data_IF_338915018079
#
_entry.id   IF_338915018079
#
_cell.length_a   1.000
_cell.length_b   1.000
_cell.length_c   1.000
_cell.angle_alpha   90.00
_cell.angle_beta   90.00
_cell.angle_gamma   90.00
#
_symmetry.space_group_name_H-M   'P 1'
#
loop_
_entity.id
_entity.type
_entity.pdbx_description
1 polymer ?
#
# COMPACT_ATOMS: atom_id res chain seq x y z
N UNK A 1 -23.78 0.53 -10.46
CA UNK A 1 -25.02 1.50 -11.10
C UNK A 1 -24.65 3.47 -10.49
N UNK A 2 -24.69 4.16 -11.41
CA UNK A 2 -23.97 5.77 -11.14
C UNK A 2 -25.73 5.88 -10.93
N UNK A 3 -25.79 6.32 -9.88
CA UNK A 3 -26.64 6.90 -8.81
C UNK A 3 -26.88 8.12 -9.67
N UNK A 4 -27.69 8.63 -9.93
CA UNK A 4 -28.23 10.12 -10.45
C UNK A 4 -28.16 11.19 -9.13
N UNK A 5 -27.63 12.25 -8.78
CA UNK A 5 -27.41 12.73 -8.10
C UNK A 5 -28.29 13.96 -7.49
N UNK A 6 -28.49 14.80 -8.91
CA UNK A 6 -29.41 16.01 -9.17
C UNK A 6 -30.90 15.58 -8.77
N UNK A 7 -31.33 14.73 -8.94
CA UNK A 7 -32.90 14.54 -8.44
C UNK A 7 -33.25 13.95 -6.89
N UNK A 8 -31.73 13.73 -6.43
CA UNK A 8 -31.80 13.43 -5.21
C UNK A 8 -31.55 14.95 -4.40
N UNK A 9 -31.28 15.87 -5.05
CA UNK A 9 -30.49 16.90 -4.45
C UNK A 9 -32.44 17.94 -4.45
N UNK A 10 -32.74 18.10 -6.05
CA UNK A 10 -33.78 18.35 -6.07
C UNK A 10 -35.16 18.31 -4.93
N UNK A 11 -35.16 16.47 -4.93
CA UNK A 11 -36.07 16.12 -4.04
C UNK A 11 -35.47 16.11 -2.79
N UNK A 12 -34.52 16.59 -2.11
CA UNK A 12 -34.23 17.23 -0.94
C UNK A 12 -34.83 18.82 -0.67
N UNK A 13 -34.32 19.62 -2.24
CA UNK A 13 -34.84 20.66 -2.15
C UNK A 13 -36.55 21.03 -1.55
N UNK A 14 -37.44 19.89 -2.39
CA UNK A 14 -38.86 20.20 -2.16
C UNK A 14 -39.08 19.98 -0.68
N UNK A 15 -38.48 19.93 0.08
CA UNK A 15 -39.06 19.38 1.54
C UNK A 15 -39.43 20.63 2.21
N UNK A 16 -40.50 20.62 2.54
CA UNK A 16 -41.30 21.89 3.02
C UNK A 16 -41.15 22.64 4.25
N UNK A 17 -39.67 21.97 5.13
CA UNK A 17 -39.02 22.62 6.32
C UNK A 17 -37.87 22.96 5.58
N UNK A 18 -37.48 24.32 5.29
CA UNK A 18 -35.95 24.54 4.93
C UNK A 18 -34.66 24.15 5.43
N UNK A 19 -34.55 23.88 6.42
CA UNK A 19 -33.71 23.80 7.38
C UNK A 19 -33.60 22.07 7.36
N UNK A 20 -34.66 21.18 7.31
CA UNK A 20 -34.79 19.93 6.93
C UNK A 20 -34.16 19.50 5.33
N UNK A 21 -34.72 20.75 4.65
CA UNK A 21 -33.73 20.41 3.08
C UNK A 21 -32.89 20.79 3.12
N UNK A 22 -32.07 21.86 3.42
CA UNK A 22 -30.48 21.76 4.22
C UNK A 22 -29.86 20.86 4.60
N UNK A 23 -30.13 20.05 5.30
CA UNK A 23 -29.89 19.00 6.12
C UNK A 23 -29.95 17.73 5.00
N UNK A 24 -30.85 17.69 4.53
CA UNK A 24 -31.02 15.94 3.15
C UNK A 24 -30.17 16.31 1.89
N UNK A 25 -29.85 17.44 1.93
CA UNK A 25 -29.01 18.09 0.68
C UNK A 25 -27.55 18.04 1.21
N UNK A 26 -26.93 18.66 2.50
CA UNK A 26 -26.08 17.74 3.41
C UNK A 26 -25.74 16.45 3.22
N UNK A 27 -26.66 15.85 3.79
CA UNK A 27 -26.82 14.02 3.38
C UNK A 27 -26.30 13.60 1.97
N UNK A 28 -27.06 13.84 1.11
CA UNK A 28 -26.95 13.82 -0.61
C UNK A 28 -25.41 13.84 -0.77
N UNK A 29 -24.84 14.85 -0.59
CA UNK A 29 -23.76 15.30 -1.19
C UNK A 29 -22.47 14.66 0.03
N UNK A 30 -22.61 14.81 1.35
CA UNK A 30 -21.89 13.74 1.57
C UNK A 30 -21.63 12.34 1.37
N UNK A 31 -23.08 11.63 1.56
CA UNK A 31 -22.76 9.91 1.04
C UNK A 31 -22.12 10.00 -0.14
N UNK A 32 -22.42 10.69 -1.28
CA UNK A 32 -21.70 10.56 -2.62
C UNK A 32 -20.52 11.14 -2.65
N UNK A 33 -19.93 11.77 -1.83
CA UNK A 33 -18.47 11.75 -1.83
C UNK A 33 -17.67 10.49 -1.16
N UNK A 34 -18.59 10.24 0.21
CA UNK A 34 -18.08 8.78 0.79
C UNK A 34 -18.59 7.79 -0.10
N UNK A 35 -18.92 7.51 -0.88
CA UNK A 35 -19.13 6.68 -1.73
C UNK A 35 -17.89 6.82 -2.85
N UNK A 36 -17.70 7.85 -3.26
CA UNK A 36 -16.31 8.02 -4.57
C UNK A 36 -15.02 7.79 -3.63
N UNK A 37 -14.76 8.69 -2.21
CA UNK A 37 -13.64 8.42 -1.23
C UNK A 37 -14.08 8.06 -0.05
N UNK A 38 -13.94 6.88 0.19
CA UNK A 38 -14.70 6.36 1.18
C UNK A 38 -13.38 6.68 2.37
N UNK A 39 -12.08 6.62 2.07
CA UNK A 39 -10.99 7.09 3.16
C UNK A 39 -11.03 7.99 3.58
N UNK A 40 -12.00 8.76 2.68
CA UNK A 40 -12.30 10.76 4.01
C UNK A 40 -13.09 10.59 4.99
N UNK A 41 -13.21 11.64 6.30
CA UNK A 41 -14.11 11.19 7.07
C UNK A 41 -14.55 13.24 6.90
N UNK A 42 -15.93 13.53 6.98
CA UNK A 42 -16.81 14.56 6.49
C UNK A 42 -17.33 14.69 7.85
N UNK A 43 -16.87 16.30 8.03
CA UNK A 43 -17.40 16.93 9.22
C UNK A 43 -18.58 18.51 8.66
N UNK A 44 -20.00 18.15 9.74
CA UNK A 44 -20.82 18.65 9.16
C UNK A 44 -20.82 20.48 9.77
N UNK A 45 -20.56 21.43 9.30
CA UNK A 45 -21.12 23.07 9.61
C UNK A 45 -22.41 22.99 10.11
N UNK A 46 -23.11 24.10 10.90
CA UNK A 46 -23.75 24.27 10.80
C UNK A 46 -24.15 25.35 9.97
N UNK A 47 -23.22 25.45 8.90
CA UNK A 47 -23.50 26.89 7.52
C UNK A 47 -24.49 25.96 6.70
N UNK A 48 -25.30 27.07 5.70
CA UNK A 48 -25.65 26.66 4.32
C UNK A 48 -25.32 27.73 3.43
N UNK A 49 -24.96 27.33 2.36
CA UNK A 49 -24.58 28.81 1.23
C UNK A 49 -23.59 30.29 1.96
N UNK A 50 -23.13 29.93 2.13
CA UNK A 50 -21.81 30.62 2.73
C UNK A 50 -20.59 30.67 2.26
N UNK A 51 -20.23 32.59 2.00
CA UNK A 51 -19.05 32.51 1.18
C UNK A 51 -17.84 32.27 1.55
N UNK A 52 -17.75 32.83 3.59
CA UNK A 52 -16.39 32.24 3.84
C UNK A 52 -16.08 31.43 4.85
N UNK A 53 -17.10 30.42 5.33
CA UNK A 53 -17.16 28.93 5.83
C UNK A 53 -18.23 28.26 5.27
N UNK A 54 -16.99 26.76 5.39
CA UNK A 54 -17.69 25.85 4.40
C UNK A 54 -18.82 24.84 5.07
N UNK A 55 -19.63 24.67 4.05
CA UNK A 55 -21.17 23.73 4.60
C UNK A 55 -20.13 22.35 4.96
N UNK A 56 -19.41 22.08 4.56
CA UNK A 56 -18.86 20.50 4.64
C UNK A 56 -17.17 20.58 4.75
N UNK A 57 -16.66 19.75 5.85
CA UNK A 57 -14.99 19.85 6.19
C UNK A 57 -14.98 18.67 5.55
N UNK A 58 -14.23 18.15 4.48
CA UNK A 58 -13.99 16.83 4.30
C UNK A 58 -12.55 16.81 4.90
N UNK A 59 -11.77 15.54 5.61
CA UNK A 59 -10.08 15.15 5.67
C UNK A 59 -10.03 13.95 5.72
N UNK A 60 -8.91 13.74 4.97
CA UNK A 60 -8.35 11.91 5.17
C UNK A 60 -6.68 12.38 5.21
N UNK A 61 -6.16 11.08 5.33
CA UNK A 61 -4.58 10.70 5.79
C UNK A 61 -4.37 10.60 3.77
N UNK A 62 -2.84 10.97 3.60
CA UNK A 62 -2.37 10.10 2.39
C UNK A 62 -0.95 10.11 3.33
N UNK A 63 -0.57 8.96 3.59
CA UNK A 63 0.67 8.77 4.29
C UNK A 63 0.38 8.98 5.40
N UNK A 64 1.68 10.68 6.17
CA UNK A 64 1.88 10.85 7.37
C UNK A 64 1.04 12.23 7.81
N UNK A 65 0.53 12.76 6.11
CA UNK A 65 0.07 13.87 5.97
C UNK A 65 -1.49 13.94 5.82
N UNK A 66 -2.29 14.85 7.34
CA UNK A 66 -3.58 14.75 7.21
C UNK A 66 -3.90 16.25 6.16
N UNK A 67 -4.35 15.88 5.25
CA UNK A 67 -5.54 16.43 4.44
C UNK A 67 -6.99 16.90 4.50
N UNK A 68 -6.85 18.17 3.79
CA UNK A 68 -8.53 18.76 4.40
C UNK A 68 -8.80 19.55 2.92
N UNK A 69 -10.12 19.47 2.64
CA UNK A 69 -10.51 20.18 1.91
C UNK A 69 -11.61 20.65 2.09
N UNK A 70 -12.19 21.83 1.48
CA UNK A 70 -13.35 22.99 2.02
C UNK A 70 -14.60 22.92 1.18
N UNK A 71 -16.14 22.23 1.23
CA UNK A 71 -17.32 22.05 0.50
C UNK A 71 -18.02 23.04 0.63
N UNK A 72 -17.93 23.96 -0.78
CA UNK A 72 -19.01 25.40 -0.03
C UNK A 72 -20.29 24.51 -1.03
N UNK A 73 -21.58 24.77 -0.53
CA UNK A 73 -22.32 24.39 -1.27
C UNK A 73 -23.39 25.71 -1.53
N UNK A 74 -23.86 25.92 -3.24
CA UNK A 74 -24.24 26.60 -3.60
C UNK A 74 -25.40 26.76 -4.37
N UNK A 75 -26.47 27.74 -3.55
CA UNK A 75 -27.95 27.44 -4.45
C UNK A 75 -28.12 28.34 -5.61
N UNK A 76 -27.32 28.71 -6.00
CA UNK A 76 -27.18 29.60 -7.39
C UNK A 76 -26.02 28.77 -8.03
N UNK A 77 -26.25 28.56 -9.49
CA UNK A 77 -25.54 28.20 -10.19
C UNK A 77 -24.99 28.85 -11.33
N UNK A 78 -25.20 30.40 -11.23
CA UNK A 78 -24.89 31.78 -12.07
C UNK A 78 -23.48 32.00 -11.78
N UNK A 79 -22.44 31.73 -12.86
CA UNK A 79 -21.18 31.80 -13.44
C UNK A 79 -20.50 33.08 -12.30
N UNK A 80 -20.90 33.95 -12.90
CA UNK A 80 -20.33 35.46 -12.17
C UNK A 80 -20.24 35.25 -10.82
N UNK A 81 -21.69 34.95 -9.91
CA UNK A 81 -21.52 35.03 -8.63
C UNK A 81 -20.46 33.60 -7.87
N UNK A 82 -20.63 32.85 -8.97
CA UNK A 82 -19.58 31.38 -8.20
C UNK A 82 -18.32 31.82 -8.94
N UNK A 83 -17.60 32.93 -10.02
CA UNK A 83 -16.54 33.40 -10.20
C UNK A 83 -16.17 34.49 -8.89
N UNK A 84 -16.98 35.05 -8.48
CA UNK A 84 -16.46 36.15 -7.17
C UNK A 84 -16.50 35.35 -5.89
N UNK A 85 -16.99 34.11 -5.73
CA UNK A 85 -16.75 33.10 -4.79
C UNK A 85 -15.42 32.99 -4.57
N UNK A 86 -15.04 32.16 -5.69
CA UNK A 86 -13.63 32.03 -5.78
C UNK A 86 -12.61 32.67 -5.38
N UNK A 87 -12.50 33.97 -6.45
CA UNK A 87 -11.87 34.84 -6.13
C UNK A 87 -11.36 35.19 -4.61
N UNK A 88 -12.68 34.38 -3.44
CA UNK A 88 -12.07 35.07 -2.20
C UNK A 88 -10.99 33.71 -1.66
N UNK A 89 -11.62 32.85 -2.26
CA UNK A 89 -10.76 31.37 -1.73
C UNK A 89 -8.98 31.46 -1.51
N UNK A 90 -8.53 30.64 -0.62
CA UNK A 90 -6.94 30.58 -0.53
C UNK A 90 -6.46 29.35 -1.35
N UNK A 91 -5.88 29.48 -2.02
CA UNK A 91 -5.23 28.42 -2.87
C UNK A 91 -4.88 26.82 -2.20
N UNK A 92 -4.44 27.44 -1.25
CA UNK A 92 -3.92 26.00 -0.22
C UNK A 92 -4.85 25.46 0.49
N UNK A 93 -6.33 25.91 0.58
CA UNK A 93 -7.36 25.42 0.85
C UNK A 93 -8.39 24.61 0.24
N UNK A 94 -7.72 24.86 -1.03
CA UNK A 94 -8.18 23.51 -2.27
C UNK A 94 -9.74 23.69 -2.42
N UNK A 95 -10.55 24.11 -2.28
CA UNK A 95 -11.77 24.28 -2.33
C UNK A 95 -12.84 23.48 -3.69
N UNK A 96 -13.74 22.66 -2.65
CA UNK A 96 -14.68 21.80 -3.99
C UNK A 96 -16.54 22.85 -3.53
N UNK A 97 -16.63 23.68 -4.80
CA UNK A 97 -17.85 24.26 -4.94
C UNK A 97 -18.87 23.28 -5.37
N UNK A 98 -19.91 23.17 -5.11
CA UNK A 98 -20.92 22.25 -5.54
C UNK A 98 -22.42 23.30 -5.24
N UNK A 99 -22.54 23.85 -6.63
CA UNK A 99 -24.04 24.49 -6.88
C UNK A 99 -25.03 23.44 -7.01
N UNK A 100 -25.93 23.72 -6.57
CA UNK A 100 -27.32 22.75 -6.87
C UNK A 100 -28.19 22.62 -7.71
N UNK A 101 -27.94 23.37 -8.89
CA UNK A 101 -28.07 23.43 -9.98
C UNK A 101 -27.42 23.26 -11.37
N UNK A 102 -27.25 22.52 -12.30
CA UNK A 102 -26.28 22.64 -13.58
C UNK A 102 -25.93 23.85 -13.81
N UNK A 103 -24.61 24.43 -13.95
CA UNK A 103 -24.55 24.96 -14.27
C UNK A 103 -24.59 25.81 -16.30
N UNK A 104 -24.78 26.54 -16.25
CA UNK A 104 -24.96 27.52 -17.87
C UNK A 104 -23.53 27.33 -18.88
N UNK A 105 -23.81 27.64 -20.16
CA UNK A 105 -22.96 27.53 -20.79
C UNK A 105 -22.54 28.91 -21.19
N UNK A 106 -21.40 29.40 -21.33
CA UNK A 106 -20.96 30.93 -22.32
C UNK A 106 -20.36 31.74 -21.72
N UNK A 107 -19.44 32.54 -22.17
CA UNK A 107 -18.37 33.16 -21.65
C UNK A 107 -18.10 33.50 -20.17
N UNK A 108 -19.08 33.59 -19.10
CA UNK A 108 -19.27 33.66 -17.70
C UNK A 108 -18.91 32.25 -17.15
N UNK A 109 -19.02 31.17 -17.89
CA UNK A 109 -18.28 29.98 -17.27
C UNK A 109 -16.73 29.78 -18.25
N UNK A 110 -16.53 30.10 -19.34
CA UNK A 110 -15.02 30.27 -19.36
C UNK A 110 -14.43 30.71 -18.42
N UNK A 111 -14.32 32.12 -17.72
CA UNK A 111 -14.42 33.40 -16.91
C UNK A 111 -14.53 32.29 -15.56
N UNK A 112 -15.33 31.51 -14.96
CA UNK A 112 -15.02 31.01 -13.50
C UNK A 112 -14.30 29.91 -14.15
N UNK A 113 -13.89 29.40 -15.22
CA UNK A 113 -13.42 28.02 -15.08
C UNK A 113 -11.31 28.68 -15.24
N UNK A 114 -11.40 29.63 -16.04
CA UNK A 114 -9.71 30.14 -15.63
C UNK A 114 -9.87 30.99 -13.96
N UNK A 115 -11.23 31.46 -13.44
CA UNK A 115 -10.87 31.66 -12.03
C UNK A 115 -10.58 30.84 -10.86
N UNK A 116 -11.76 29.37 -11.29
CA UNK A 116 -11.16 28.43 -10.51
C UNK A 116 -10.13 27.57 -10.60
N UNK A 117 -9.36 27.96 -12.03
CA UNK A 117 -8.65 26.91 -12.62
C UNK A 117 -6.93 27.38 -11.31
N UNK A 118 -7.01 29.03 -11.50
CA UNK A 118 -5.90 29.73 -10.47
C UNK A 118 -5.85 29.91 -9.42
N UNK A 119 -6.86 29.60 -8.91
CA UNK A 119 -7.54 29.25 -7.31
C UNK A 119 -7.45 28.29 -6.69
N UNK A 120 -7.27 27.08 -7.66
CA UNK A 120 -6.89 25.51 -7.22
C UNK A 120 -8.20 25.15 -6.67
N UNK A 121 -9.57 25.67 -7.24
CA UNK A 121 -10.76 25.22 -6.35
C UNK A 121 -11.63 24.19 -7.77
N UNK A 122 -12.33 23.48 -6.93
CA UNK A 122 -13.23 22.61 -8.03
C UNK A 122 -14.41 23.23 -7.82
N UNK A 123 -15.32 23.36 -9.35
CA UNK A 123 -16.82 23.95 -9.42
C UNK A 123 -17.26 22.85 -9.98
N UNK A 124 -17.95 21.87 -9.15
CA UNK A 124 -18.13 20.28 -9.43
C UNK A 124 -19.70 20.31 -9.56
N UNK A 125 -20.32 20.93 -10.75
CA UNK A 125 -21.78 20.24 -11.05
C UNK A 125 -22.90 18.89 -10.59
N UNK A 126 -23.90 18.65 -9.87
CA UNK A 126 -24.63 17.48 -9.30
C UNK A 126 -24.83 16.75 -10.50
N UNK A 127 -24.26 16.98 -11.73
CA UNK A 127 -24.40 15.67 -12.67
C UNK A 127 -23.14 15.52 -12.80
N UNK A 128 -21.59 16.21 -12.66
CA UNK A 128 -20.44 15.74 -12.39
C UNK A 128 -20.24 15.05 -11.20
N UNK A 129 -20.89 15.47 -10.55
CA UNK A 129 -20.83 14.27 -8.94
C UNK A 129 -21.15 12.88 -9.36
N UNK A 130 -22.70 13.30 -9.89
CA UNK A 130 -23.50 11.96 -10.55
C UNK A 130 -22.27 10.86 -11.35
N UNK A 131 -21.60 11.57 -12.20
CA UNK A 131 -20.83 10.61 -13.33
C UNK A 131 -19.36 10.14 -12.14
N UNK A 132 -19.45 10.34 -11.46
CA UNK A 132 -17.89 9.65 -10.76
C UNK A 132 -18.67 8.60 -10.31
N UNK A 133 -18.03 6.99 -10.79
CA UNK A 133 -17.99 6.08 -10.19
C UNK A 133 -17.76 6.01 -9.01
N UNK A 134 -18.60 5.23 -7.81
CA UNK A 134 -18.67 4.48 -6.75
C UNK A 134 -17.61 4.04 -6.25
N UNK A 135 -16.95 4.22 -5.12
CA UNK A 135 -15.88 3.12 -4.78
C UNK A 135 -16.10 1.46 -4.99
N UNK A 136 -15.15 0.59 -5.51
CA UNK A 136 -15.33 -0.85 -5.34
C UNK A 136 -13.95 -1.74 -4.89
N UNK A 137 -13.96 -2.61 -4.35
CA UNK A 137 -13.34 -3.82 -3.92
C UNK A 137 -11.84 -3.89 -5.03
N UNK A 138 -12.18 -3.64 -5.69
CA UNK A 138 -11.39 -3.69 -7.19
C UNK A 138 -11.11 -2.51 -7.25
N UNK A 139 -9.99 -2.19 -7.40
CA UNK A 139 -9.30 -0.75 -7.20
C UNK A 139 -8.63 -0.08 -9.02
N UNK A 140 -9.71 0.05 -9.87
CA UNK A 140 -9.37 0.17 -11.08
C UNK A 140 -8.69 2.02 -11.80
N UNK A 141 -8.05 1.68 -12.93
CA UNK A 141 -7.37 3.53 -13.29
C UNK A 141 -8.78 4.54 -13.42
N UNK A 142 -9.70 3.97 -13.56
CA UNK A 142 -10.79 5.31 -13.35
C UNK A 142 -11.43 5.35 -11.84
N UNK A 143 -11.30 4.74 -10.65
CA UNK A 143 -11.55 4.43 -9.83
C UNK A 143 -10.17 5.46 -9.25
N UNK A 144 -9.09 5.35 -9.20
CA UNK A 144 -8.08 6.27 -9.06
C UNK A 144 -8.11 8.22 -9.50
N UNK A 145 -8.61 7.86 -11.14
CA UNK A 145 -8.81 9.00 -11.96
C UNK A 145 -10.09 10.17 -10.79
N UNK A 146 -10.97 8.91 -10.24
CA UNK A 146 -12.08 9.45 -9.65
C UNK A 146 -11.74 10.36 -8.45
N UNK A 147 -10.72 9.47 -7.48
CA UNK A 147 -9.74 9.58 -6.35
C UNK A 147 -9.60 11.68 -6.44
N UNK A 148 -8.74 11.05 -7.38
CA UNK A 148 -7.65 12.17 -8.22
C UNK A 148 -8.66 13.86 -8.16
N UNK A 149 -10.12 13.93 -8.64
CA UNK A 149 -10.91 14.89 -8.79
C UNK A 149 -11.69 15.21 -7.29
N UNK A 150 -11.64 14.09 -6.23
CA UNK A 150 -12.37 14.66 -5.13
C UNK A 150 -11.28 14.90 -4.28
N UNK A 151 -9.98 14.28 -3.88
CA UNK A 151 -9.05 14.97 -3.81
C UNK A 151 -8.42 16.44 -3.93
N UNK A 152 -8.24 16.61 -5.14
CA UNK A 152 -7.76 17.53 -5.98
C UNK A 152 -8.12 18.34 -6.94
N UNK A 153 -9.18 17.74 -7.42
CA UNK A 153 -9.68 18.45 -8.76
C UNK A 153 -9.37 19.77 -9.14
N UNK A 154 -9.83 20.40 -10.38
CA UNK A 154 -9.60 21.96 -10.09
C UNK A 154 -9.98 21.86 -11.43
N UNK A 155 -11.07 23.65 -11.47
CA UNK A 155 -11.49 23.89 -12.72
C UNK A 155 -13.21 23.88 -12.53
N UNK A 156 -13.64 23.21 -13.76
CA UNK A 156 -15.39 23.17 -13.91
C UNK A 156 -15.39 21.42 -14.05
N UNK A 157 -16.04 20.79 -13.90
CA UNK A 157 -16.25 19.57 -13.84
C UNK A 157 -18.03 19.64 -14.25
N UNK A 158 -19.01 19.57 -15.32
CA UNK A 158 -19.81 18.50 -15.22
C UNK A 158 -19.61 16.96 -16.01
N UNK A 159 -20.79 16.79 -16.00
CA UNK A 159 -20.98 15.07 -16.38
C UNK A 159 -19.50 14.52 -17.81
N UNK A 160 -19.72 15.27 -18.63
CA UNK A 160 -18.69 15.02 -19.97
C UNK A 160 -17.46 15.26 -19.44
N UNK A 161 -17.08 16.46 -18.58
CA UNK A 161 -15.86 16.66 -18.54
C UNK A 161 -15.13 15.71 -17.25
N UNK A 162 -16.00 15.30 -16.42
CA UNK A 162 -15.86 13.88 -15.04
C UNK A 162 -15.68 12.65 -16.49
N UNK A 163 -16.70 12.02 -16.73
CA UNK A 163 -16.48 11.07 -18.26
C UNK A 163 -15.05 10.90 -19.09
N UNK A 164 -14.82 11.96 -19.62
CA UNK A 164 -13.85 12.43 -20.54
C UNK A 164 -12.08 12.55 -19.56
N UNK A 165 -12.44 12.85 -18.53
CA UNK A 165 -11.08 12.69 -17.66
C UNK A 165 -10.76 11.09 -17.26
N UNK A 166 -12.11 10.59 -16.40
CA UNK A 166 -11.92 9.25 -16.27
C UNK A 166 -11.11 8.48 -17.43
N UNK A 167 -11.69 8.27 -18.46
CA UNK A 167 -11.22 8.09 -19.86
C UNK A 167 -10.15 8.17 -20.07
N UNK A 168 -9.27 9.63 -20.27
CA UNK A 168 -8.30 9.73 -20.32
C UNK A 168 -7.39 9.14 -19.79
N UNK A 169 -7.65 9.25 -18.60
CA UNK A 169 -6.49 8.27 -16.70
C UNK A 169 -6.75 7.37 -17.69
N UNK A 170 -7.76 6.54 -17.57
CA UNK A 170 -7.72 5.02 -17.65
C UNK A 170 -6.56 4.83 -18.82
N UNK A 171 -7.00 5.04 -19.74
CA UNK A 171 -6.27 4.81 -21.31
C UNK A 171 -4.69 5.23 -21.36
N UNK A 172 -4.50 6.47 -20.64
CA UNK A 172 -2.95 6.29 -20.32
C UNK A 172 -2.56 6.23 -19.28
N UNK A 173 -3.24 5.25 -18.13
CA UNK A 173 -2.29 3.71 -17.26
C UNK A 173 -2.10 2.75 -18.18
N UNK A 174 -3.21 2.51 -18.89
CA UNK A 174 -2.84 1.18 -19.88
C UNK A 174 -1.68 1.54 -20.82
N UNK A 175 -1.87 2.46 -21.45
CA UNK A 175 -1.19 3.42 -22.46
C UNK A 175 0.58 3.15 -21.77
N UNK A 176 0.62 3.75 -20.85
CA UNK A 176 1.89 3.78 -19.97
C UNK A 176 2.49 2.81 -19.94
N UNK A 177 1.42 1.01 -18.80
CA UNK A 177 2.09 -0.18 -18.93
C UNK A 177 2.26 -0.58 -20.71
N UNK A 178 1.74 -0.32 -21.62
CA UNK A 178 2.28 -0.72 -22.63
C UNK A 178 2.82 0.16 -23.52
N UNK A 179 4.01 0.79 -22.93
CA UNK A 179 5.40 1.80 -23.26
C UNK A 179 5.15 2.79 -24.52
N UNK A 180 3.21 3.17 -24.58
CA UNK A 180 3.07 4.04 -25.79
C UNK A 180 2.99 5.63 -25.10
N UNK A 181 3.62 6.61 -26.41
CA UNK A 181 4.14 7.51 -25.85
C UNK A 181 3.28 8.84 -25.36
N UNK A 182 2.06 8.55 -27.10
CA UNK A 182 0.88 9.55 -27.21
C UNK A 182 -0.22 9.42 -26.41
N UNK A 183 -0.64 8.65 -26.20
CA UNK A 183 -1.89 8.57 -25.10
C UNK A 183 -1.52 8.76 -23.66
N UNK A 184 -0.05 8.36 -23.08
CA UNK A 184 0.39 8.46 -22.10
C UNK A 184 0.50 10.26 -22.06
N UNK A 185 0.94 10.91 -23.38
CA UNK A 185 1.24 12.28 -22.99
C UNK A 185 -0.09 12.68 -22.64
N UNK A 186 -1.26 12.74 -23.45
CA UNK A 186 -2.60 13.19 -23.30
C UNK A 186 -3.04 12.91 -21.87
N UNK A 187 -2.92 11.70 -21.82
CA UNK A 187 -3.49 11.57 -20.00
C UNK A 187 -2.96 12.71 -19.27
N UNK A 188 -1.46 12.49 -19.49
CA UNK A 188 -0.50 13.58 -17.86
C UNK A 188 -1.04 14.81 -18.42
N UNK A 189 -1.37 15.73 -19.58
CA UNK A 189 -1.35 16.79 -19.52
C UNK A 189 -3.29 17.56 -19.38
N UNK A 190 -3.96 16.15 -19.47
CA UNK A 190 -5.56 16.27 -18.92
C UNK A 190 -5.30 16.03 -17.01
N UNK A 191 -4.41 15.09 -16.68
CA UNK A 191 -4.39 15.34 -15.38
C UNK A 191 -3.75 16.46 -14.65
N UNK A 192 -2.61 16.99 -15.44
CA UNK A 192 -1.85 18.13 -14.89
C UNK A 192 -2.55 19.32 -14.61
N UNK A 193 -3.77 19.40 -16.38
CA UNK A 193 -4.66 20.49 -16.19
C UNK A 193 -5.93 20.67 -15.62
N UNK A 194 -6.51 19.46 -14.65
CA UNK A 194 -7.84 19.42 -14.23
C UNK A 194 -7.37 18.83 -12.58
N UNK A 195 -6.07 18.82 -12.00
CA UNK A 195 -5.80 18.60 -11.06
C UNK A 195 -5.07 19.80 -10.29
N UNK A 196 -4.55 19.58 -8.90
CA UNK A 196 -3.53 20.54 -7.98
C UNK A 196 -2.61 19.89 -8.65
N UNK A 197 -1.17 20.27 -8.58
CA UNK A 197 0.37 19.76 -8.66
C UNK A 197 0.86 18.59 -7.75
N UNK A 198 0.02 18.22 -6.69
CA UNK A 198 0.92 17.04 -5.64
C UNK A 198 -0.37 16.21 -5.84
N UNK A 199 -1.51 16.13 -6.55
CA UNK A 199 -2.23 14.89 -7.66
C UNK A 199 -1.84 14.92 -8.61
N UNK A 200 -1.32 15.64 -9.69
CA UNK A 200 -0.68 15.34 -10.51
C UNK A 200 0.84 14.69 -10.64
N UNK A 201 1.60 14.54 -9.93
CA UNK A 201 2.77 14.38 -9.40
C UNK A 201 2.40 13.29 -8.83
N UNK A 202 1.37 12.32 -8.20
CA UNK A 202 1.36 11.16 -7.40
C UNK A 202 0.82 10.71 -8.62
N UNK A 203 0.24 10.99 -9.71
CA UNK A 203 -0.59 10.42 -11.02
C UNK A 203 0.46 10.64 -12.02
N UNK A 204 1.38 11.21 -12.25
CA UNK A 204 2.42 11.33 -13.11
C UNK A 204 3.37 10.10 -12.45
N UNK A 205 3.74 9.66 -10.73
CA UNK A 205 4.84 9.01 -10.60
C UNK A 205 4.10 7.74 -10.68
N UNK A 206 2.73 7.11 -10.95
CA UNK A 206 1.92 6.01 -11.55
C UNK A 206 2.35 5.76 -12.68
N UNK A 207 1.70 6.52 -13.82
CA UNK A 207 2.29 6.43 -15.32
C UNK A 207 3.80 6.19 -15.37
N UNK A 208 4.86 6.74 -14.72
CA UNK A 208 5.96 6.52 -15.43
C UNK A 208 6.53 4.98 -14.41
N UNK A 209 5.95 4.83 -13.29
CA UNK A 209 5.99 3.53 -12.56
C UNK A 209 5.68 2.43 -13.76
N UNK A 210 4.80 2.90 -14.27
CA UNK A 210 4.01 1.51 -15.22
C UNK A 210 4.65 1.93 -16.78
N UNK A 211 5.20 3.03 -17.26
CA UNK A 211 5.96 3.52 -18.08
C UNK A 211 7.04 2.00 -18.24
N UNK A 212 8.05 2.51 -17.04
CA UNK A 212 9.38 1.70 -16.76
C UNK A 212 8.87 -0.07 -16.41
N UNK A 213 7.82 -0.27 -16.22
CA UNK A 213 7.62 -1.46 -15.91
C UNK A 213 7.36 -1.69 -17.52
N UNK A 214 7.19 -1.46 -18.47
CA UNK A 214 6.67 -1.63 -19.55
C UNK A 214 8.26 -2.09 -20.20
N UNK A 215 9.26 -1.94 -19.96
CA UNK A 215 10.90 -2.51 -20.09
C UNK A 215 11.30 -0.44 -20.80
N UNK A 216 10.59 0.22 -20.77
CA UNK A 216 11.27 1.75 -21.43
C UNK A 216 11.86 2.33 -20.46
N UNK A 217 12.99 2.85 -21.14
CA UNK A 217 13.39 4.46 -20.10
C UNK A 217 12.90 5.37 -19.67
N UNK A 218 12.85 5.54 -18.51
CA UNK A 218 12.53 7.19 -18.08
C UNK A 218 12.80 8.74 -18.78
N UNK A 219 14.18 8.03 -19.50
CA UNK A 219 14.67 9.32 -20.47
C UNK A 219 13.35 9.79 -21.65
N UNK A 220 12.38 8.62 -22.14
CA UNK A 220 11.42 8.37 -23.07
C UNK A 220 10.49 9.16 -22.70
N UNK A 221 10.52 9.27 -21.07
CA UNK A 221 8.93 9.30 -20.22
C UNK A 221 8.23 10.65 -21.31
N UNK A 222 6.77 10.43 -21.48
CA UNK A 222 6.64 11.48 -22.55
C UNK A 222 5.73 12.95 -21.69
N UNK A 223 6.66 13.11 -20.11
CA UNK A 223 6.55 14.29 -19.81
C UNK A 223 7.31 14.20 -18.79
N UNK A 224 7.82 15.35 -17.74
CA UNK A 224 9.05 15.94 -16.94
C UNK A 224 8.91 14.68 -16.20
N UNK A 225 9.92 13.47 -15.31
CA UNK A 225 10.02 12.51 -15.06
C UNK A 225 9.65 13.11 -13.58
N UNK A 226 8.94 12.69 -12.61
CA UNK A 226 8.81 12.67 -11.77
C UNK A 226 9.78 12.60 -10.51
N UNK A 227 9.89 13.84 -9.55
CA UNK A 227 10.85 14.01 -8.85
C UNK A 227 10.85 12.71 -7.85
N UNK A 228 9.38 12.02 -7.26
CA UNK A 228 9.44 11.22 -6.05
C UNK A 228 9.70 9.62 -6.65
N UNK A 229 10.49 9.26 -6.20
CA UNK A 229 11.19 8.18 -5.93
C UNK A 229 10.70 6.62 -6.09
N UNK A 230 9.42 7.17 -5.47
CA UNK A 230 8.45 5.91 -4.55
C UNK A 230 6.78 5.90 -5.28
N UNK A 231 6.20 5.01 -5.28
CA UNK A 231 5.07 4.78 -5.11
C UNK A 231 4.40 5.29 -3.83
N UNK A 232 3.12 5.63 -4.00
CA UNK A 232 2.14 6.05 -3.16
C UNK A 232 1.77 4.69 -2.45
N UNK A 233 0.84 5.04 -1.49
CA UNK A 233 0.07 4.04 -0.83
C UNK A 233 -1.27 3.68 -2.17
N UNK A 234 -2.01 4.83 -2.54
CA UNK A 234 -3.16 4.52 -3.71
C UNK A 234 -2.23 3.98 -5.09
N UNK A 235 -1.53 4.37 -5.43
CA UNK A 235 -0.81 3.82 -6.52
C UNK A 235 -0.18 2.56 -6.51
N UNK A 236 0.12 2.36 -5.28
CA UNK A 236 0.64 0.66 -4.52
C UNK A 236 -0.65 0.02 -4.54
N UNK A 237 -1.76 0.46 -4.25
CA UNK A 237 -3.01 -0.46 -3.78
C UNK A 237 -4.01 -0.72 -5.49
N UNK A 238 -3.72 0.75 -6.31
CA UNK A 238 -4.26 0.41 -7.85
C UNK A 238 -3.30 -0.94 -8.23
N UNK A 239 -1.99 -0.78 -8.35
CA UNK A 239 -1.56 -1.58 -8.90
C UNK A 239 -1.23 -3.28 -8.60
N UNK A 240 -1.77 -3.26 -7.16
CA UNK A 240 -1.83 -4.58 -6.09
C UNK A 240 -3.08 -5.25 -6.69
N UNK A 241 -3.97 -4.41 -6.86
CA UNK A 241 -5.43 -4.98 -7.43
C UNK A 241 -6.34 -5.08 -8.62
N UNK A 242 -4.95 -4.75 -9.11
CA UNK A 242 -5.00 -4.86 -10.78
C UNK A 242 -5.29 -6.01 -11.74
N UNK A 243 -5.78 -6.74 -12.48
CA UNK A 243 -5.41 -7.98 -12.86
C UNK A 243 -3.97 -8.21 -12.90
N UNK A 244 -4.01 -9.72 -12.93
CA UNK A 244 -2.58 -9.81 -12.95
C UNK A 244 -1.44 -9.86 -13.77
N UNK A 245 -0.92 -9.40 -13.10
CA UNK A 245 0.54 -8.81 -14.23
C UNK A 245 1.65 -10.02 -14.21
N UNK A 246 1.77 -10.59 -15.17
CA UNK A 246 2.53 -12.10 -14.99
C UNK A 246 4.26 -11.82 -15.47
N UNK A 247 4.51 -10.48 -15.99
CA UNK A 247 5.63 -10.67 -16.66
C UNK A 247 6.63 -10.06 -15.37
N UNK A 248 7.67 -10.94 -14.92
CA UNK A 248 8.69 -10.73 -13.83
C UNK A 248 9.43 -9.76 -13.78
N UNK A 249 9.71 -9.35 -15.53
CA UNK A 249 10.71 -8.08 -15.78
C UNK A 249 10.04 -6.65 -15.04
N UNK A 250 8.68 -6.54 -15.39
CA UNK A 250 7.96 -6.10 -14.98
C UNK A 250 8.26 -5.72 -13.49
N UNK A 251 7.66 -6.65 -12.31
CA UNK A 251 7.62 -6.41 -10.99
C UNK A 251 9.48 -5.81 -10.43
N UNK A 252 10.21 -7.04 -11.14
CA UNK A 252 11.60 -6.51 -11.11
C UNK A 252 11.89 -4.90 -11.48
N UNK A 253 11.40 -4.10 -12.29
CA UNK A 253 11.75 -2.81 -12.28
C UNK A 253 11.12 -1.93 -11.16
N UNK A 254 9.77 -2.39 -11.08
CA UNK A 254 9.10 -1.48 -10.39
C UNK A 254 9.13 -1.69 -8.71
N UNK A 255 9.81 -2.94 -8.05
CA UNK A 255 10.29 -3.34 -6.45
C UNK A 255 11.39 -2.17 -6.40
N UNK A 256 12.05 -1.55 -6.84
CA UNK A 256 13.03 -0.29 -6.28
C UNK A 256 11.74 1.30 -5.77
N UNK A 257 10.83 1.17 -6.47
CA UNK A 257 9.61 1.93 -6.07
C UNK A 257 8.75 2.15 -4.79
N UNK A 258 8.66 0.79 -4.58
CA UNK A 258 7.94 -0.18 -3.64
C UNK A 258 9.12 -0.03 -2.14
N UNK A 259 8.28 0.71 -1.29
CA UNK A 259 9.01 0.82 0.08
C UNK A 259 7.90 -0.34 0.70
N UNK A 260 8.37 -1.17 1.85
CA UNK A 260 7.57 -1.98 2.50
C UNK A 260 6.43 -1.32 3.48
N UNK A 261 6.68 -0.59 4.11
CA UNK A 261 5.74 0.73 4.80
C UNK A 261 4.81 0.81 4.04
N UNK A 262 4.84 1.40 3.10
CA UNK A 262 3.83 1.79 2.07
C UNK A 262 2.87 0.45 2.39
N UNK A 263 3.61 -0.65 1.19
CA UNK A 263 2.86 -1.55 1.32
C UNK A 263 2.10 -2.10 2.23
N UNK A 264 2.28 -2.00 3.70
CA UNK A 264 1.66 -2.16 5.18
C UNK A 264 0.29 -1.35 5.17
N UNK A 265 0.40 -0.40 4.18
CA UNK A 265 -0.52 0.87 4.12
C UNK A 265 -1.83 0.63 3.29
N UNK A 266 -1.72 -0.11 2.04
CA UNK A 266 -2.43 -0.42 1.02
C UNK A 266 -3.76 -0.95 1.25
N UNK A 267 -3.91 -0.98 2.54
CA UNK A 267 -5.29 -2.37 2.69
C UNK A 267 -5.53 -3.83 1.52
N UNK A 268 -4.30 -4.09 1.21
CA UNK A 268 -4.03 -5.60 0.26
C UNK A 268 -4.35 -6.11 1.47
N UNK A 269 -4.26 -7.61 0.90
CA UNK A 269 -4.43 -8.37 1.72
C UNK A 269 -3.66 -9.97 1.11
N UNK A 270 -4.48 -10.64 -0.16
CA UNK A 270 -3.90 -11.33 -0.46
C UNK A 270 -4.40 -11.36 -1.93
N UNK A 271 -3.43 -10.70 -2.98
CA UNK A 271 -3.49 -10.88 -4.14
C UNK A 271 -2.17 -11.46 -5.31
N UNK A 272 -2.44 -12.12 -6.67
CA UNK A 272 -1.74 -12.00 -6.95
C UNK A 272 -0.69 -11.48 -7.48
N UNK A 273 -0.65 -10.13 -7.91
CA UNK A 273 -0.01 -9.22 -7.93
C UNK A 273 1.12 -9.04 -6.63
N UNK A 274 0.55 -9.26 -5.61
CA UNK A 274 1.61 -9.17 -4.33
C UNK A 274 2.27 -10.26 -4.29
N UNK A 275 1.91 -11.90 -4.90
CA UNK A 275 2.80 -12.95 -4.77
C UNK A 275 3.99 -12.22 -5.45
N UNK A 276 3.68 -11.67 -6.89
CA UNK A 276 4.78 -11.57 -7.98
C UNK A 276 5.60 -10.53 -7.52
N UNK A 277 5.25 -9.30 -7.08
CA UNK A 277 6.12 -8.19 -5.91
C UNK A 277 6.92 -9.32 -5.05
N UNK A 278 6.45 -9.93 -4.02
CA UNK A 278 7.48 -10.39 -3.16
C UNK A 278 8.25 -11.50 -3.71
N UNK A 279 8.23 -12.15 -4.81
CA UNK A 279 9.13 -12.73 -5.59
C UNK A 279 10.32 -12.33 -5.72
N UNK A 280 10.09 -10.49 -6.38
CA UNK A 280 11.16 -9.94 -6.69
C UNK A 280 11.86 -9.03 -5.44
N UNK A 281 11.21 -8.96 -4.49
CA UNK A 281 11.39 -8.36 -2.86
C UNK A 281 11.83 -8.94 -2.19
N UNK A 282 11.67 -10.30 -1.98
CA UNK A 282 11.89 -11.09 -0.82
C UNK A 282 13.63 -10.92 -0.54
N UNK A 283 14.48 -10.97 -1.66
CA UNK A 283 16.09 -11.23 -1.33
C UNK A 283 16.54 -9.63 -1.00
N UNK A 284 15.35 -8.17 -1.35
CA UNK A 284 16.05 -7.22 -1.15
C UNK A 284 15.87 -6.57 -0.10
N UNK A 285 14.21 -6.82 0.38
CA UNK A 285 13.44 -6.24 2.00
C UNK A 285 14.44 -7.22 3.00
N UNK A 286 14.48 -6.00 3.57
CA UNK A 286 15.04 -6.04 5.32
C UNK A 286 13.91 -5.97 6.22
N UNK A 287 14.09 -6.85 7.38
CA UNK A 287 13.50 -7.17 8.72
C UNK A 287 14.51 -7.74 9.76
N UNK A 288 13.72 -6.83 10.81
CA UNK A 288 14.64 -7.07 11.95
C UNK A 288 14.22 -8.67 12.48
N UNK A 289 12.70 -8.99 12.59
CA UNK A 289 12.54 -10.12 13.45
C UNK A 289 11.28 -10.87 12.61
N UNK A 290 11.60 -12.48 12.62
CA UNK A 290 10.73 -12.84 12.02
C UNK A 290 9.86 -13.39 13.09
N UNK A 291 8.17 -13.76 13.34
CA UNK A 291 7.70 -14.79 14.34
C UNK A 291 6.76 -15.73 13.41
N UNK A 292 6.55 -16.97 13.87
CA UNK A 292 5.97 -17.86 13.52
C UNK A 292 4.44 -18.49 14.19
N UNK A 293 3.48 -18.26 14.20
CA UNK A 293 2.13 -18.41 14.59
C UNK A 293 1.61 -19.23 13.56
N UNK A 294 0.24 -20.22 15.13
CA UNK A 294 -0.56 -20.96 14.51
C UNK A 294 -1.86 -19.69 14.00
N UNK A 295 -2.50 -20.59 12.71
CA UNK A 295 -3.59 -19.43 12.24
C UNK A 295 -4.84 -19.84 12.93
N UNK A 296 -5.53 -19.00 13.34
CA UNK A 296 -6.83 -19.04 13.61
C UNK A 296 -8.06 -19.55 13.49
N UNK A 297 -7.75 -20.15 11.39
CA UNK A 297 -8.42 -20.88 11.15
C UNK A 297 -7.66 -21.79 10.19
N UNK A 298 -7.16 -23.26 10.15
CA UNK A 298 -6.29 -23.82 9.52
C UNK A 298 -7.08 -24.58 8.05
N UNK A 299 -6.23 -23.85 7.36
CA UNK A 299 -6.43 -24.15 5.73
C UNK A 299 -6.28 -25.32 4.90
N UNK A 300 -7.15 -26.23 5.03
CA UNK A 300 -6.61 -27.54 4.13
C UNK A 300 -6.27 -27.28 2.85
N UNK A 301 -5.02 -27.80 2.24
CA UNK A 301 -4.39 -27.97 0.89
C UNK A 301 -4.14 -26.83 -0.07
N UNK A 302 -3.46 -25.82 0.85
CA UNK A 302 -3.53 -24.63 -0.23
C UNK A 302 -1.42 -24.27 -0.52
N UNK A 303 -0.92 -23.38 -1.57
CA UNK A 303 0.08 -23.36 -2.19
C UNK A 303 0.59 -22.14 -0.81
N UNK A 304 1.86 -21.95 -0.46
CA UNK A 304 2.08 -20.89 0.83
C UNK A 304 2.05 -19.72 -0.23
N UNK A 305 1.47 -18.37 0.42
CA UNK A 305 0.79 -17.20 -0.16
C UNK A 305 1.91 -16.01 1.01
N UNK A 306 2.24 -14.88 0.07
CA UNK A 306 2.20 -13.95 0.94
C UNK A 306 1.13 -13.65 1.31
N UNK A 307 1.03 -12.74 2.35
CA UNK A 307 -0.31 -12.31 3.17
C UNK A 307 0.12 -10.78 4.07
N UNK A 308 -0.99 -9.98 3.94
CA UNK A 308 -0.39 -8.56 4.92
C UNK A 308 -2.40 -9.17 5.59
N UNK A 309 -1.84 -8.78 7.42
CA UNK A 309 -2.64 -9.28 7.94
C UNK A 309 -2.65 -8.16 9.28
N UNK A 310 -3.56 -7.84 9.44
CA UNK A 310 -3.35 -6.29 11.07
C UNK A 310 -2.35 -5.24 10.51
N UNK A 311 -1.93 -5.44 9.18
CA UNK A 311 -0.54 -4.53 9.07
C UNK A 311 0.52 -4.52 8.89
N UNK A 312 0.11 -6.27 9.10
CA UNK A 312 1.81 -6.88 8.86
C UNK A 312 1.69 -7.67 7.75
N UNK A 313 2.71 -7.89 7.38
CA UNK A 313 4.12 -8.88 5.85
C UNK A 313 4.12 -10.00 6.87
N UNK A 314 3.34 -10.79 6.10
CA UNK A 314 3.67 -12.43 6.53
C UNK A 314 3.38 -13.65 5.34
N UNK A 315 4.45 -14.93 5.56
CA UNK A 315 3.97 -15.68 5.06
C UNK A 315 3.29 -16.81 5.38
N UNK A 316 2.14 -16.72 4.66
CA UNK A 316 0.93 -18.35 5.21
C UNK A 316 1.46 -19.61 4.62
N UNK A 317 1.70 -20.60 5.62
CA UNK A 317 1.49 -21.83 5.03
C UNK A 317 -0.11 -22.44 5.55
N UNK A 318 0.45 -23.68 5.39
CA UNK A 318 -1.10 -24.93 5.75
C UNK A 318 -1.52 -24.58 7.75
N UNK A 319 -0.43 -24.28 8.24
CA UNK A 319 -1.03 -24.57 9.73
C UNK A 319 0.08 -23.09 10.63
N UNK A 320 0.73 -22.38 9.12
CA UNK A 320 0.96 -21.14 10.43
C UNK A 320 1.23 -20.02 9.53
N UNK A 321 1.70 -18.87 9.86
CA UNK A 321 1.75 -17.49 9.28
C UNK A 321 3.23 -17.34 10.11
N UNK A 322 4.08 -16.60 9.28
CA UNK A 322 5.48 -15.89 9.36
C UNK A 322 5.35 -14.58 9.21
N UNK A 323 5.01 -13.98 10.28
CA UNK A 323 5.28 -12.56 10.09
C UNK A 323 6.51 -11.66 10.27
N UNK A 324 6.95 -10.90 9.28
CA UNK A 324 8.51 -10.13 8.79
C UNK A 324 7.70 -8.64 9.97
N UNK A 325 8.30 -8.21 10.32
CA UNK A 325 8.86 -6.30 11.05
C UNK A 325 10.17 -6.23 10.99
N UNK A 326 10.32 -4.96 11.17
CA UNK A 326 11.31 -4.15 11.44
C UNK A 326 11.54 -3.61 12.75
N UNK A 327 10.96 -4.64 13.78
CA UNK A 327 11.32 -4.08 15.01
C UNK A 327 10.33 -5.23 15.72
N UNK A 328 10.31 -5.67 16.92
CA UNK A 328 10.09 -7.05 17.76
C UNK A 328 8.58 -6.14 18.65
N UNK A 329 8.68 -4.70 18.49
CA UNK A 329 7.19 -4.09 19.22
C UNK A 329 6.52 -3.83 17.85
N UNK A 330 6.49 -4.38 16.55
CA UNK A 330 5.18 -3.75 15.21
C UNK A 330 5.33 -5.71 15.37
N UNK A 331 4.89 -6.29 16.29
CA UNK A 331 4.36 -7.67 16.23
C UNK A 331 3.50 -7.95 17.53
N UNK A 332 2.39 -8.92 17.08
CA UNK A 332 1.69 -9.08 18.55
C UNK A 332 2.79 -9.91 19.66
N UNK A 333 1.92 -9.59 21.39
CA UNK A 333 3.21 -10.76 22.11
C UNK A 333 2.86 -11.80 21.68
N UNK A 334 3.82 -12.48 21.85
CA UNK A 334 4.25 -13.85 21.38
C UNK A 334 3.53 -14.75 22.52
N UNK A 335 2.99 -16.03 21.96
CA UNK A 335 2.69 -16.81 22.53
C UNK A 335 3.76 -17.90 22.73
N UNK A 336 3.68 -18.47 24.22
CA UNK A 336 4.71 -19.41 24.55
C UNK A 336 4.30 -20.78 24.03
N UNK A 337 4.97 -21.60 23.48
CA UNK A 337 4.87 -22.80 22.94
C UNK A 337 6.08 -23.90 23.47
N UNK A 338 5.70 -25.03 23.47
CA UNK A 338 6.33 -26.08 24.03
C UNK A 338 7.91 -26.17 22.98
N UNK A 339 9.17 -26.17 23.88
CA UNK A 339 10.12 -26.00 23.39
C UNK A 339 10.84 -27.44 22.55
N UNK A 340 11.17 -27.65 21.31
CA UNK A 340 11.98 -28.83 21.09
C UNK A 340 12.80 -29.58 21.92
N UNK A 341 12.87 -30.69 21.26
CA UNK A 341 13.87 -31.64 22.48
C UNK A 341 14.98 -31.31 21.17
N UNK A 342 16.21 -31.02 21.86
CA UNK A 342 17.65 -30.97 21.35
C UNK A 342 18.17 -32.06 20.56
N UNK A 343 17.79 -33.20 20.23
CA UNK A 343 17.61 -34.24 19.20
C UNK A 343 16.99 -33.58 17.81
N UNK A 344 15.41 -33.30 17.81
CA UNK A 344 15.05 -32.19 17.05
C UNK A 344 15.25 -30.87 16.07
N UNK A 345 15.90 -30.15 17.04
CA UNK A 345 16.35 -28.89 16.71
C UNK A 345 18.14 -29.23 16.12
N UNK A 346 18.72 -30.48 16.32
CA UNK A 346 20.05 -30.61 15.98
C UNK A 346 19.81 -31.45 14.39
N UNK A 347 18.28 -32.54 14.06
CA UNK A 347 18.48 -32.59 13.22
C UNK A 347 17.48 -31.81 11.88
N UNK A 348 16.40 -31.26 12.44
CA UNK A 348 16.17 -29.98 11.53
C UNK A 348 17.05 -28.98 11.09
N UNK A 349 18.01 -28.58 12.02
CA UNK A 349 20.16 -28.10 11.38
C UNK A 349 20.25 -28.69 10.73
N UNK A 350 20.64 -29.97 10.86
CA UNK A 350 21.49 -30.68 9.75
C UNK A 350 20.65 -31.27 8.45
N UNK A 351 19.64 -31.44 8.93
CA UNK A 351 18.86 -31.71 7.43
C UNK A 351 18.73 -30.64 5.96
N UNK A 352 19.10 -29.17 7.00
CA UNK A 352 19.08 -27.85 5.95
C UNK A 352 20.26 -27.58 5.76
N UNK A 353 21.63 -27.93 6.64
CA UNK A 353 22.64 -27.65 6.71
C UNK A 353 22.81 -26.26 7.45
N UNK A 354 22.28 -25.92 8.21
CA UNK A 354 22.16 -24.52 9.05
C UNK A 354 23.06 -24.74 10.62
N UNK A 355 24.06 -24.24 10.36
CA UNK A 355 25.42 -24.14 11.37
C UNK A 355 24.51 -23.36 13.01
N UNK A 356 24.71 -24.44 14.19
CA UNK A 356 24.41 -23.93 15.22
C UNK A 356 25.91 -23.21 16.12
N UNK A 357 25.70 -22.13 16.62
CA UNK A 357 26.83 -21.86 17.35
C UNK A 357 27.05 -21.77 18.63
N UNK A 358 25.25 -21.40 19.01
CA UNK A 358 25.50 -21.39 20.19
C UNK A 358 23.57 -22.43 20.44
N UNK A 359 23.57 -23.00 21.93
CA UNK A 359 22.15 -23.65 21.85
C UNK A 359 22.09 -23.55 23.65
N UNK A 360 20.87 -23.16 24.10
CA UNK A 360 20.51 -22.79 25.45
C UNK A 360 19.34 -24.22 25.35
N UNK A 361 18.86 -24.65 26.77
CA UNK A 361 18.48 -25.70 26.74
C UNK A 361 17.77 -25.24 28.42
N UNK A 362 16.88 -25.70 28.27
CA UNK A 362 15.86 -25.64 29.56
C UNK A 362 15.13 -26.85 29.89
N UNK A 363 15.39 -27.50 31.42
CA UNK A 363 15.00 -28.13 32.43
C UNK A 363 14.14 -27.70 33.39
N UNK A 364 12.98 -28.46 34.07
CA UNK A 364 12.30 -28.52 34.65
C UNK A 364 12.39 -27.24 35.61
N UNK A 365 13.80 -26.81 35.72
CA UNK A 365 14.55 -25.49 37.17
C UNK A 365 16.10 -25.30 36.96
N UNK A 366 16.20 -25.86 35.81
CA UNK A 366 17.42 -24.92 35.49
C UNK A 366 18.16 -24.88 33.90
N UNK A 367 18.49 -23.80 33.10
CA UNK A 367 19.00 -23.20 32.26
C UNK A 367 20.44 -23.94 31.86
N UNK A 368 20.56 -24.40 30.64
CA UNK A 368 22.04 -24.65 30.44
C UNK A 368 22.73 -24.48 28.77
N UNK A 369 23.17 -23.32 28.78
CA UNK A 369 24.14 -22.69 27.96
C UNK A 369 25.31 -23.77 27.08
N UNK A 370 25.42 -23.73 26.13
CA UNK A 370 26.75 -24.42 24.75
C UNK A 370 27.17 -23.07 24.33
N UNK A 371 27.86 -22.84 24.23
CA UNK A 371 28.68 -21.76 23.31
C UNK A 371 29.62 -22.44 22.86
N UNK A 372 29.93 -22.30 21.62
CA UNK A 372 31.51 -22.04 20.70
C UNK A 372 31.80 -21.12 19.84
N UNK A 373 31.62 -19.60 20.43
CA UNK A 373 31.55 -19.22 19.04
C UNK A 373 32.37 -18.83 17.74
N UNK A 374 31.91 -19.15 16.56
CA UNK A 374 32.24 -19.05 15.51
C UNK A 374 32.06 -20.61 15.02
N UNK A 375 32.49 -21.48 16.00
CA UNK A 375 32.46 -23.14 15.26
C UNK A 375 30.43 -23.50 15.26
N UNK A 376 30.81 -24.50 14.42
CA UNK A 376 29.53 -25.59 14.03
C UNK A 376 29.39 -26.60 15.69
N UNK A 377 28.39 -26.05 16.51
CA UNK A 377 28.18 -27.05 17.36
C UNK A 377 26.80 -28.25 16.94
N UNK A 378 26.43 -28.40 16.05
CA UNK A 378 25.71 -29.03 15.17
C UNK A 378 25.38 -30.96 15.72
N UNK A 379 26.98 -31.02 15.14
CA UNK A 379 27.38 -32.52 15.74
C UNK A 379 28.44 -32.09 16.49
N UNK A 380 28.57 -31.73 17.25
CA UNK A 380 29.78 -31.47 18.93
C UNK A 380 29.44 -32.90 19.72
N UNK A 381 29.81 -34.01 20.02
CA UNK A 381 29.90 -35.23 20.73
C UNK A 381 29.48 -34.61 21.96
N UNK A 382 30.47 -33.26 22.31
CA UNK A 382 29.69 -32.91 24.22
C UNK A 382 28.68 -32.73 24.18
N UNK A 383 27.55 -32.16 23.32
CA UNK A 383 26.53 -32.27 23.27
C UNK A 383 25.27 -33.38 23.40
N UNK A 384 25.89 -34.54 22.90
CA UNK A 384 25.46 -35.73 23.09
C UNK A 384 26.13 -36.53 24.91
N UNK A 385 27.10 -36.29 25.38
CA UNK A 385 27.01 -36.65 26.70
C UNK A 385 26.23 -35.18 27.56
N UNK A 386 26.13 -34.22 27.45
CA UNK A 386 25.09 -33.70 28.05
C UNK A 386 23.85 -34.18 27.43
N UNK A 387 23.24 -34.34 26.65
CA UNK A 387 21.73 -34.59 26.65
C UNK A 387 21.81 -36.24 27.29
N UNK A 388 22.49 -37.15 27.34
CA UNK A 388 22.63 -38.18 27.80
C UNK A 388 22.61 -38.26 29.29
N UNK A 389 23.51 -37.14 30.21
CA UNK A 389 23.39 -36.48 31.53
C UNK A 389 21.67 -36.22 32.02
N UNK A 390 21.25 -35.26 30.80
CA UNK A 390 20.10 -34.81 31.10
C UNK A 390 18.76 -35.65 31.09
N UNK A 391 19.07 -36.80 30.78
CA UNK A 391 17.79 -37.66 30.37
C UNK A 391 17.07 -37.40 28.94
N UNK A 392 17.98 -36.79 28.16
CA UNK A 392 17.16 -36.64 27.04
C UNK A 392 15.44 -36.04 26.34
N UNK A 393 15.33 -35.03 28.10
CA UNK A 393 14.44 -34.69 28.29
C UNK A 393 14.33 -32.88 27.84
N UNK A 394 15.03 -32.64 27.74
CA UNK A 394 15.64 -30.74 27.75
C UNK A 394 15.37 -30.64 26.35
N UNK A 395 14.61 -29.37 26.55
CA UNK A 395 13.53 -28.59 25.66
C UNK A 395 14.54 -27.46 25.46
N UNK A 396 15.06 -27.23 23.93
CA UNK A 396 15.58 -26.14 23.41
C UNK A 396 14.88 -24.72 23.48
N UNK A 397 15.19 -23.81 24.37
CA UNK A 397 14.49 -22.67 24.33
C UNK A 397 15.23 -21.29 23.47
N UNK A 398 16.43 -21.39 23.04
CA UNK A 398 17.12 -20.62 22.49
C UNK A 398 18.13 -21.50 21.81
N UNK A 399 18.02 -20.79 19.91
CA UNK A 399 19.62 -21.44 19.60
C UNK A 399 20.22 -20.26 18.31
N UNK A 400 21.49 -20.04 18.42
CA UNK A 400 22.08 -19.12 17.56
C UNK A 400 22.37 -20.19 16.37
N UNK A 401 21.58 -19.60 15.19
CA UNK A 401 21.98 -20.59 13.66
C UNK A 401 22.39 -18.97 12.56
N UNK A 402 23.32 -19.67 11.96
CA UNK A 402 24.07 -18.78 10.58
C UNK A 402 22.73 -18.65 9.95
N UNK A 403 22.80 -17.87 9.18
CA UNK A 403 22.21 -17.90 7.04
C UNK A 403 22.96 -18.49 6.46
N UNK A 404 22.59 -18.83 5.49
CA UNK A 404 23.41 -18.86 4.42
C UNK A 404 24.45 -18.03 3.99
N UNK A 405 24.50 -16.77 3.96
CA UNK A 405 25.44 -15.60 4.02
C UNK A 405 26.12 -15.47 5.44
N UNK A 406 26.06 -16.45 6.29
CA UNK A 406 26.50 -16.39 7.74
C UNK A 406 26.14 -15.19 8.52
N UNK A 407 25.19 -14.88 8.21
CA UNK A 407 24.35 -13.42 9.31
C UNK A 407 24.28 -14.70 10.73
N UNK A 408 24.59 -14.36 11.30
CA UNK A 408 23.90 -15.08 12.64
C UNK A 408 22.30 -14.69 13.57
N UNK A 409 21.50 -15.49 13.87
CA UNK A 409 19.99 -15.51 14.02
C UNK A 409 20.25 -15.67 15.39
N UNK A 410 19.34 -15.25 16.39
CA UNK A 410 18.98 -16.24 17.75
C UNK A 410 17.66 -16.49 17.51
N UNK A 411 17.40 -17.83 17.19
CA UNK A 411 16.15 -18.19 17.53
C UNK A 411 15.64 -18.90 18.47
N UNK A 412 14.76 -18.07 19.11
CA UNK A 412 13.85 -18.17 20.23
C UNK A 412 12.95 -19.19 19.98
N UNK A 413 12.46 -20.53 20.50
CA UNK A 413 11.52 -22.12 19.85
C UNK A 413 10.63 -21.85 20.88
N UNK A 414 10.52 -21.19 22.08
CA UNK A 414 9.35 -21.04 22.96
C UNK A 414 8.14 -20.39 22.38
N UNK A 415 8.82 -18.90 22.15
CA UNK A 415 8.29 -17.67 21.53
C UNK A 415 8.05 -17.84 20.23
N UNK A 416 8.72 -18.89 19.48
CA UNK A 416 8.82 -19.07 17.56
C UNK A 416 9.29 -17.57 16.84
N UNK A 417 10.22 -17.08 17.41
CA UNK A 417 10.74 -15.90 16.95
C UNK A 417 12.66 -16.02 16.77
N UNK A 418 12.69 -15.61 15.47
CA UNK A 418 14.52 -15.34 15.21
C UNK A 418 14.75 -13.81 14.69
N UNK A 419 15.60 -13.37 15.29
CA UNK A 419 16.12 -11.83 14.63
C UNK A 419 17.48 -12.40 15.14
N UNK A 420 18.52 -11.46 14.00
CA UNK A 420 19.78 -10.82 14.48
C UNK A 420 19.95 -10.13 15.52
N UNK A 421 21.38 -10.53 16.29
CA UNK A 421 21.76 -9.69 17.19
C UNK A 421 21.73 -8.45 17.15
N UNK A 422 21.29 -7.88 17.92
CA UNK A 422 21.54 -6.23 18.00
C UNK A 422 20.71 -5.68 17.54
N UNK A 423 19.74 -4.65 18.52
CA UNK A 423 18.19 -4.11 17.84
C UNK A 423 17.94 -2.84 16.67
N UNK A 424 19.20 -2.87 16.18
CA UNK A 424 19.09 -2.51 14.81
C UNK A 424 19.63 -3.04 13.48
N UNK A 425 19.56 -4.39 13.99
CA UNK A 425 20.28 -5.21 12.62
C UNK A 425 19.30 -5.83 11.82
N UNK A 426 19.33 -5.59 10.63
CA UNK A 426 18.40 -6.20 9.47
C UNK A 426 18.82 -7.03 8.52
N UNK A 427 18.54 -8.01 7.99
CA UNK A 427 18.56 -9.16 7.36
C UNK A 427 17.95 -9.26 6.42
N UNK A 428 18.05 -9.79 5.02
CA UNK A 428 16.99 -9.97 4.07
C UNK A 428 16.09 -10.57 4.26
N UNK A 429 14.84 -10.61 3.71
CA UNK A 429 13.72 -11.46 4.24
C UNK A 429 14.18 -12.79 3.98
N UNK A 430 14.30 -13.42 2.22
CA UNK A 430 14.69 -14.42 2.54
C UNK A 430 15.43 -15.15 3.32
N UNK A 431 16.57 -14.64 3.84
CA UNK A 431 17.58 -15.72 4.76
C UNK A 431 16.70 -15.39 5.85
N UNK A 432 16.36 -14.41 6.49
CA UNK A 432 15.31 -14.31 8.09
C UNK A 432 14.34 -15.96 8.07
N UNK A 433 13.17 -15.83 6.88
CA UNK A 433 12.67 -16.37 6.45
C UNK A 433 12.82 -17.99 6.65
N UNK A 434 14.06 -18.30 5.26
CA UNK A 434 14.84 -19.30 5.51
C UNK A 434 15.21 -19.89 6.40
N UNK A 435 15.97 -19.41 7.02
CA UNK A 435 16.57 -19.73 8.18
C UNK A 435 15.53 -20.54 9.49
N UNK A 436 14.39 -19.28 9.70
CA UNK A 436 13.58 -18.97 10.93
C UNK A 436 12.79 -20.10 10.31
N UNK A 437 11.91 -20.75 9.12
CA UNK A 437 11.04 -21.67 9.18
C UNK A 437 11.94 -22.84 9.23
N UNK A 438 12.85 -23.07 8.27
CA UNK A 438 13.60 -24.48 8.62
C UNK A 438 14.19 -25.11 10.08
N UNK A 439 14.14 -24.19 11.17
CA UNK A 439 14.53 -24.60 11.82
C UNK A 439 13.54 -24.50 13.11
N UNK A 440 12.61 -23.32 12.91
CA UNK A 440 11.21 -23.43 13.63
C UNK A 440 10.15 -23.80 14.25
N UNK A 441 10.07 -24.72 12.21
CA UNK A 441 8.86 -25.74 12.00
C UNK A 441 9.76 -27.49 11.55
N UNK A 442 8.72 -27.84 12.02
CA UNK A 442 9.20 -29.26 11.19
C UNK A 442 8.62 -29.53 9.66
N UNK A 443 9.43 -28.60 9.05
CA UNK A 443 9.22 -28.80 7.22
C UNK A 443 9.37 -30.08 6.71
N UNK A 444 8.39 -30.56 5.91
CA UNK A 444 8.69 -32.04 5.14
C UNK A 444 9.23 -31.71 3.74
N UNK A 445 9.71 -32.38 2.86
CA UNK A 445 10.19 -32.57 1.40
C UNK A 445 9.69 -31.73 0.89
N UNK A 446 8.43 -31.47 0.59
CA UNK A 446 7.58 -30.70 0.19
C UNK A 446 6.90 -29.36 0.60
N UNK A 447 7.19 -28.69 1.93
CA UNK A 447 7.26 -27.74 2.32
C UNK A 447 8.28 -26.88 2.70
N UNK A 448 9.66 -27.67 2.37
CA UNK A 448 10.80 -27.45 2.18
C UNK A 448 10.79 -26.92 0.31
N UNK A 449 10.79 -27.93 -0.43
CA UNK A 449 10.65 -27.37 -1.78
C UNK A 449 9.87 -25.80 -2.01
N UNK A 450 9.12 -26.01 -1.44
CA UNK A 450 7.94 -24.98 -1.40
C UNK A 450 8.37 -23.64 -1.27
N UNK A 451 9.18 -23.94 -0.31
CA UNK A 451 9.74 -22.27 0.81
C UNK A 451 11.14 -22.02 -0.18
N UNK A 452 11.96 -22.61 -0.58
CA UNK A 452 12.68 -22.62 -1.65
C UNK A 452 12.14 -21.80 -2.87
N UNK A 453 11.54 -22.31 -3.57
CA UNK A 453 10.76 -21.44 -4.55
C UNK A 453 9.92 -20.63 -4.51
N UNK A 454 9.41 -20.25 -3.31
CA UNK A 454 9.46 -18.77 -2.90
C UNK A 454 10.41 -17.64 -2.38
N UNK A 455 11.64 -18.47 -1.93
CA UNK A 455 12.89 -17.66 -1.60
C UNK A 455 13.59 -16.96 -3.02
N UNK A 456 13.31 -18.22 -4.60
CA UNK A 456 14.25 -18.29 -5.11
C UNK A 456 14.10 -16.79 -5.91
N UNK A 457 15.06 -16.01 -6.21
CA UNK A 457 14.55 -15.09 -7.16
C UNK A 457 15.27 -14.98 -8.51
N UNK A 458 14.89 -15.37 -9.05
CA UNK A 458 14.64 -15.59 -10.29
C UNK A 458 16.08 -14.63 -10.91
N UNK A 459 16.50 -15.23 -11.97
CA UNK A 459 17.60 -14.33 -12.40
C UNK A 459 17.91 -12.90 -12.38
N UNK A 460 19.41 -12.24 -11.45
CA UNK A 460 19.53 -11.16 -11.06
C UNK A 460 19.80 -10.08 -12.32
N UNK A 461 18.86 -9.23 -12.55
CA UNK A 461 19.35 -8.30 -13.75
C UNK A 461 19.70 -6.83 -12.81
N UNK A 462 20.16 -6.24 -13.33
CA UNK A 462 21.17 -5.10 -12.28
C UNK A 462 19.57 -3.76 -13.06
N UNK A 463 19.15 -3.12 -11.69
CA UNK A 463 18.23 -2.22 -12.10
C UNK A 463 18.84 -0.58 -11.67
N UNK A 464 19.49 -0.66 -13.53
CA UNK A 464 19.90 1.04 -13.54
C UNK A 464 18.86 1.92 -13.69
N UNK A 465 18.37 2.81 -12.34
CA UNK A 465 18.34 3.85 -11.82
C UNK A 465 19.35 4.71 -11.98
N UNK A 466 19.33 5.28 -13.39
CA UNK A 466 20.24 6.60 -13.90
C UNK A 466 19.61 7.71 -13.27
N UNK A 467 19.68 8.06 -12.62
CA UNK A 467 18.81 9.24 -12.19
C UNK A 467 19.76 10.42 -12.93
N UNK A 468 19.57 11.25 -13.51
CA UNK A 468 20.07 12.48 -14.83
C UNK A 468 20.83 12.96 -13.45
N UNK A 469 21.97 13.29 -13.58
CA UNK A 469 22.93 14.00 -12.71
C UNK A 469 22.06 15.72 -13.08
N UNK A 470 22.11 15.92 -12.40
CA UNK A 470 21.43 17.37 -12.08
C UNK A 470 22.30 18.22 -11.67
N UNK A 471 23.57 18.23 -12.38
CA UNK A 471 24.47 19.61 -12.24
C UNK A 471 25.24 19.08 -13.04
N UNK A 472 24.95 19.42 -14.17
CA UNK A 472 25.82 20.17 -15.21
C UNK A 472 25.31 21.13 -16.26
N UNK A 473 25.30 22.17 -16.24
CA UNK A 473 24.84 23.63 -16.77
C UNK A 473 24.53 25.22 -16.58
#
# INVERSE_FOLDING_TARGET
MVTPVAPEIDSALDHPDPRQAVERVKDVIQRRLLDVYPTARIVRTDFFNHTYVPDLLMTWSSGTRKSERRVYLRASSDPDLLASDVQIFQREQQPLVVPLARLGTGPARDQLGTVAEEHHTLVLDPSGLGALPAHTSTRTPTALASDAIVEGGRGIMGERQVERFLHMVGTGVEAAREGQADPTRLALSEVSRHTVPDVSRRMSTLMAAMWQGSGRSLSEFPANVPHQASLDETSLSLLLSSPEITDEAFWRRIRPLVDAKTLLCTGITDTPNLQRLMRSAVQAWKAHVCMVVEPETVRAGGAWRWVIDDGHLGLRGSDFVAFLAGSRKDLHAPEEYEAPLLAEVRERAARFAIPLTSIRMLMTNRSIGYDAPGEDVTHDPQLDGISAALGQEEGVVEAQALTSTRVPLRCNFASRTASPPGAMALVPYAELLGTTLRLILSLNAEDAAQLENLLDAGESTPAYWEQADLFDG
#
